data_IF_141818572126
#
_entry.id   IF_141818572126
#
_cell.length_a   1.000
_cell.length_b   1.000
_cell.length_c   1.000
_cell.angle_alpha   90.00
_cell.angle_beta   90.00
_cell.angle_gamma   90.00
#
_symmetry.space_group_name_H-M   'P 1'
#
loop_
_entity.id
_entity.type
_entity.pdbx_description
1 polymer ?
#
# COMPACT_ATOMS: atom_id res chain seq x y z
N UNK A 1 -3.22 -9.46 -24.70
CA UNK A 1 -2.16 -8.55 -24.61
C UNK A 1 -1.32 -7.80 -23.23
N UNK A 2 -2.51 -7.52 -22.53
CA UNK A 2 -2.39 -6.83 -21.25
C UNK A 2 -1.81 -8.08 -20.09
N UNK A 3 -1.78 -9.67 -20.52
CA UNK A 3 -1.50 -10.25 -19.71
C UNK A 3 0.27 -10.78 -19.69
N UNK A 4 0.43 -10.14 -21.14
CA UNK A 4 2.15 -10.26 -21.30
C UNK A 4 2.79 -9.28 -20.95
N UNK A 5 2.10 -8.38 -20.56
CA UNK A 5 2.61 -6.46 -20.03
C UNK A 5 3.02 -7.11 -18.52
N UNK A 6 1.60 -7.78 -18.23
CA UNK A 6 1.58 -7.51 -16.50
C UNK A 6 2.86 -8.79 -15.95
N UNK A 7 3.31 -9.87 -16.78
CA UNK A 7 4.27 -10.48 -16.65
C UNK A 7 5.31 -9.95 -17.06
N UNK A 8 5.60 -9.20 -17.98
CA UNK A 8 7.23 -8.09 -18.02
C UNK A 8 6.95 -7.60 -17.07
N UNK A 9 6.13 -6.73 -16.75
CA UNK A 9 6.26 -5.97 -15.47
C UNK A 9 6.80 -6.40 -13.98
N UNK A 10 6.31 -7.81 -14.06
CA UNK A 10 6.60 -8.70 -12.76
C UNK A 10 8.13 -9.76 -13.30
N UNK A 11 8.92 -9.46 -14.08
CA UNK A 11 9.73 -10.22 -14.73
C UNK A 11 10.86 -8.99 -14.39
N UNK A 12 10.60 -7.52 -14.87
CA UNK A 12 11.68 -6.22 -14.23
C UNK A 12 11.70 -6.39 -12.76
N UNK A 13 10.32 -6.57 -12.01
CA UNK A 13 10.60 -6.41 -10.53
C UNK A 13 10.83 -6.99 -9.69
N UNK A 14 11.07 -8.47 -10.56
CA UNK A 14 12.12 -9.83 -9.49
C UNK A 14 13.63 -9.37 -9.62
N UNK A 15 13.52 -8.56 -10.54
CA UNK A 15 15.51 -8.28 -10.96
C UNK A 15 15.66 -6.88 -10.13
N UNK A 16 14.60 -6.22 -9.41
CA UNK A 16 14.93 -4.66 -9.10
C UNK A 16 15.19 -4.77 -7.34
N UNK A 17 16.18 -4.54 -7.02
CA UNK A 17 16.65 -4.37 -5.35
C UNK A 17 15.40 -3.41 -4.67
N UNK A 18 14.79 -2.44 -5.12
CA UNK A 18 13.65 -2.06 -4.60
C UNK A 18 12.82 -2.54 -4.05
N UNK A 19 12.39 -3.71 -4.03
CA UNK A 19 11.28 -4.71 -3.45
C UNK A 19 11.91 -5.05 -2.36
N UNK A 20 13.35 -5.14 -1.88
CA UNK A 20 14.17 -5.36 -0.65
C UNK A 20 13.39 -4.48 0.63
N UNK A 21 13.12 -2.71 0.03
CA UNK A 21 12.61 -1.99 0.72
C UNK A 21 11.39 -2.48 1.49
N UNK A 22 10.32 -3.40 0.42
CA UNK A 22 9.27 -3.48 1.20
C UNK A 22 9.19 -4.72 2.48
N UNK A 23 9.86 -5.37 2.09
CA UNK A 23 10.45 -6.29 3.22
C UNK A 23 11.28 -5.79 4.55
N UNK A 24 12.31 -5.10 4.30
CA UNK A 24 12.57 -4.42 5.30
C UNK A 24 12.02 -3.45 6.47
N UNK A 25 10.70 -2.80 5.46
CA UNK A 25 10.27 -2.04 6.40
C UNK A 25 8.99 -2.59 7.34
N UNK A 26 8.92 -3.95 6.92
CA UNK A 26 7.88 -4.92 7.65
C UNK A 26 8.89 -5.31 8.66
N UNK A 27 10.07 -5.90 8.49
CA UNK A 27 10.60 -6.16 9.61
C UNK A 27 11.12 -5.09 10.65
N UNK A 28 11.20 -4.04 10.19
CA UNK A 28 11.32 -2.96 11.19
C UNK A 28 9.84 -2.32 11.87
N UNK A 29 8.89 -2.63 11.65
CA UNK A 29 7.55 -2.24 11.93
C UNK A 29 7.17 -3.93 12.88
N UNK A 30 8.05 -5.00 12.83
CA UNK A 30 7.59 -6.26 14.07
C UNK A 30 8.74 -5.61 14.61
N UNK A 31 10.18 -5.35 14.77
CA UNK A 31 10.96 -4.51 15.82
C UNK A 31 9.95 -3.55 16.74
N UNK A 32 9.83 -2.66 15.99
CA UNK A 32 9.20 -1.81 16.96
C UNK A 32 7.52 -2.43 17.75
N UNK A 33 6.81 -3.12 17.36
CA UNK A 33 5.91 -3.83 17.93
C UNK A 33 6.48 -4.44 19.08
N UNK A 34 7.65 -5.55 18.54
CA UNK A 34 8.31 -6.23 19.99
C UNK A 34 8.52 -5.20 20.97
N UNK A 35 8.99 -4.18 20.45
CA UNK A 35 9.80 -3.20 21.90
C UNK A 35 8.67 -2.87 22.16
N UNK A 36 7.80 -1.80 22.05
CA UNK A 36 6.33 -1.68 22.60
C UNK A 36 5.86 -2.40 23.57
N UNK A 37 5.78 -3.94 23.12
CA UNK A 37 5.35 -5.20 23.89
C UNK A 37 6.27 -5.58 25.39
N UNK A 38 7.52 -4.72 25.21
CA UNK A 38 7.92 -5.18 26.13
C UNK A 38 7.87 -4.32 27.25
N UNK A 39 7.22 -3.09 26.70
CA UNK A 39 6.98 -1.76 27.87
C UNK A 39 6.01 -2.02 28.24
N UNK A 40 4.71 -2.99 27.66
CA UNK A 40 3.68 -2.77 28.25
C UNK A 40 3.50 -3.83 29.16
N UNK A 41 3.64 -3.42 30.88
CA UNK A 41 4.02 -4.47 31.71
C UNK A 41 2.90 -4.86 32.29
N UNK A 42 2.40 -5.32 31.58
CA UNK A 42 0.88 -6.50 31.78
C UNK A 42 0.49 -7.36 30.96
N UNK A 43 0.29 -8.68 31.48
CA UNK A 43 0.04 -10.12 31.57
C UNK A 43 0.79 -10.60 30.09
N UNK A 44 0.92 -12.05 29.82
CA UNK A 44 1.56 -12.23 28.47
C UNK A 44 0.28 -11.74 27.40
N UNK A 45 1.17 -11.00 26.44
CA UNK A 45 0.63 -10.78 25.06
C UNK A 45 -0.49 -11.84 24.54
N UNK A 46 -1.83 -11.09 24.18
CA UNK A 46 -2.70 -12.42 23.41
C UNK A 46 -2.32 -12.26 21.84
N UNK A 47 -2.08 -13.39 20.84
CA UNK A 47 -1.63 -13.40 19.78
C UNK A 47 -2.08 -12.19 18.77
N UNK A 48 -3.92 -12.23 19.09
CA UNK A 48 -4.23 -11.14 18.58
C UNK A 48 -4.29 -9.80 18.92
N UNK A 49 -4.23 -9.40 19.67
CA UNK A 49 -3.40 -7.13 20.17
C UNK A 49 -2.34 -7.46 19.65
N UNK A 50 -1.08 -8.53 20.03
CA UNK A 50 0.35 -8.41 19.04
C UNK A 50 0.00 -8.06 17.42
N UNK A 51 -0.80 -8.71 16.73
CA UNK A 51 -1.07 -8.32 15.35
C UNK A 51 -2.11 -7.66 15.39
N UNK A 52 -2.93 -6.67 15.68
CA UNK A 52 -3.57 -5.32 15.83
C UNK A 52 -2.34 -4.43 15.86
N UNK A 53 -1.44 -4.10 17.38
CA UNK A 53 -0.16 -3.53 17.45
C UNK A 53 0.63 -3.45 16.18
N UNK A 54 0.69 -4.66 15.37
CA UNK A 54 1.52 -4.60 14.34
C UNK A 54 1.11 -3.65 12.89
N UNK A 55 -0.17 -4.15 12.98
CA UNK A 55 -1.03 -3.86 12.02
C UNK A 55 -0.97 -2.29 11.91
N UNK A 56 -1.48 -1.86 13.36
CA UNK A 56 -1.20 -0.51 13.52
C UNK A 56 -0.18 0.41 12.87
N UNK A 57 1.20 -0.17 13.43
CA UNK A 57 2.62 0.29 13.14
C UNK A 57 2.99 0.33 11.86
N UNK A 58 2.29 -0.72 11.45
CA UNK A 58 2.35 -0.61 9.53
C UNK A 58 1.69 -0.17 9.03
N UNK A 59 0.43 -0.09 9.16
CA UNK A 59 -0.09 0.83 8.59
C UNK A 59 0.23 2.48 8.56
N UNK A 60 0.61 2.98 9.67
CA UNK A 60 1.11 4.39 10.01
C UNK A 60 2.13 5.06 9.48
N UNK A 61 3.52 3.68 10.19
CA UNK A 61 4.74 4.30 9.45
C UNK A 61 5.09 3.75 8.23
N UNK A 62 5.40 2.42 8.02
CA UNK A 62 6.14 1.88 7.10
C UNK A 62 5.13 1.66 5.48
N UNK A 63 3.98 1.20 5.57
CA UNK A 63 2.99 0.75 4.42
C UNK A 63 3.15 2.06 3.59
N UNK A 64 2.38 3.54 3.58
CA UNK A 64 2.37 4.27 3.23
C UNK A 64 3.77 4.89 2.24
N UNK A 65 4.80 4.83 2.99
CA UNK A 65 5.76 5.03 2.53
C UNK A 65 6.44 3.83 1.59
N UNK A 66 6.27 3.01 1.81
CA UNK A 66 6.54 1.69 0.86
C UNK A 66 5.96 1.64 -0.44
N UNK A 67 4.87 1.69 0.02
CA UNK A 67 3.77 1.56 -1.08
C UNK A 67 3.86 2.48 -2.35
N UNK A 68 4.32 3.93 -2.43
CA UNK A 68 4.50 5.04 -2.77
C UNK A 68 5.79 5.16 -3.27
N UNK A 69 7.39 4.78 -2.66
CA UNK A 69 8.18 4.34 -3.18
C UNK A 69 8.69 3.27 -4.27
N UNK A 70 8.01 2.08 -4.07
CA UNK A 70 7.74 0.82 -4.91
C UNK A 70 7.01 1.32 -6.48
N UNK A 71 5.99 1.73 -6.04
CA UNK A 71 4.59 2.24 -6.77
C UNK A 71 5.34 3.12 -7.92
N UNK A 72 6.13 4.58 -7.20
CA UNK A 72 6.35 5.43 -8.06
C UNK A 72 7.48 4.95 -8.48
N UNK A 73 8.49 4.12 -8.23
CA UNK A 73 9.84 4.09 -8.98
C UNK A 73 9.44 2.68 -10.31
N UNK A 74 8.22 2.46 -9.95
CA UNK A 74 8.04 1.54 -11.28
C UNK A 74 7.80 2.66 -12.38
N UNK A 75 6.97 3.61 -11.71
CA UNK A 75 6.70 4.50 -13.09
C UNK A 75 7.57 5.51 -13.78
N UNK A 76 8.20 5.77 -12.69
CA UNK A 76 9.66 6.18 -13.15
C UNK A 76 10.52 6.01 -13.78
N UNK A 77 11.01 4.88 -13.56
CA UNK A 77 11.77 4.14 -14.53
C UNK A 77 11.58 3.75 -15.89
N UNK A 78 10.59 4.52 -16.13
CA UNK A 78 9.37 4.43 -17.37
C UNK A 78 9.98 5.69 -18.10
N UNK A 79 10.20 6.91 -17.52
CA UNK A 79 10.65 8.37 -18.01
C UNK A 79 11.97 8.62 -17.69
N UNK A 80 12.19 7.99 -17.21
CA UNK A 80 14.07 8.33 -16.64
C UNK A 80 14.78 7.14 -17.86
N UNK A 81 14.61 6.37 -18.13
CA UNK A 81 15.41 5.65 -19.20
C UNK A 81 15.08 5.77 -20.41
N UNK A 82 14.69 7.09 -21.32
CA UNK A 82 14.02 7.62 -22.45
C UNK A 82 13.37 5.76 -23.01
N UNK A 83 12.62 5.48 -22.74
CA UNK A 83 12.26 4.07 -23.37
C UNK A 83 10.72 4.32 -23.74
N UNK A 84 10.34 5.58 -23.83
CA UNK A 84 9.47 5.97 -24.44
C UNK A 84 9.55 6.25 -25.76
N UNK A 85 10.65 6.21 -26.31
CA UNK A 85 11.10 6.48 -27.82
C UNK A 85 11.13 5.03 -28.33
N UNK A 86 11.73 4.02 -27.69
CA UNK A 86 11.92 2.59 -27.96
C UNK A 86 10.51 1.87 -27.74
N UNK A 87 9.72 1.78 -27.25
CA UNK A 87 8.03 2.04 -26.89
C UNK A 87 7.48 2.32 -28.08
N UNK A 88 7.93 3.38 -28.98
CA UNK A 88 6.92 3.82 -30.69
C UNK A 88 7.44 2.54 -31.30
N UNK A 89 8.48 2.06 -31.34
CA UNK A 89 8.48 0.27 -31.84
C UNK A 89 7.15 -0.76 -31.98
N UNK A 90 7.03 -0.87 -30.72
CA UNK A 90 6.19 -1.85 -30.50
C UNK A 90 4.57 -1.35 -30.03
N UNK A 91 3.79 -1.88 -30.79
CA UNK A 91 2.83 -1.12 -30.65
C UNK A 91 1.39 -1.55 -29.42
N UNK A 92 2.21 -0.66 -28.11
CA UNK A 92 1.45 -0.61 -26.90
C UNK A 92 1.43 0.80 -26.62
N UNK A 93 -0.30 1.35 -26.28
CA UNK A 93 -0.34 1.95 -25.86
C UNK A 93 -0.62 2.35 -24.40
N UNK A 94 0.65 3.82 -24.41
CA UNK A 94 1.20 4.05 -22.89
C UNK A 94 0.21 3.95 -21.52
N UNK A 95 -1.19 4.18 -21.90
CA UNK A 95 -2.44 3.87 -20.72
C UNK A 95 -2.47 2.23 -19.99
N UNK A 96 -2.20 1.20 -21.20
CA UNK A 96 -1.74 -0.09 -20.64
C UNK A 96 -1.05 -0.24 -20.06
N UNK A 97 0.29 0.20 -20.24
CA UNK A 97 1.37 -0.09 -19.59
C UNK A 97 1.47 0.60 -17.94
N UNK A 98 1.16 1.72 -17.66
CA UNK A 98 0.82 1.89 -16.47
C UNK A 98 -0.46 1.04 -15.52
N UNK A 99 -1.75 1.37 -16.34
CA UNK A 99 -2.55 -0.17 -16.09
C UNK A 99 -1.89 -1.16 -15.04
N UNK A 100 -1.16 -1.84 -16.51
CA UNK A 100 -0.34 -2.81 -15.82
C UNK A 100 0.14 -3.16 -14.34
N UNK A 101 1.03 -1.74 -14.52
CA UNK A 101 2.14 -1.44 -13.34
C UNK A 101 1.18 -0.85 -12.20
N UNK A 102 -0.03 -0.47 -12.08
CA UNK A 102 -0.83 -0.55 -10.76
C UNK A 102 -1.09 -1.89 -10.42
N UNK A 103 -1.77 -2.77 -11.57
CA UNK A 103 -2.47 -4.48 -11.08
C UNK A 103 -0.79 -5.07 -11.00
N UNK A 104 0.52 -4.81 -11.16
CA UNK A 104 1.98 -5.59 -10.56
C UNK A 104 1.86 -5.07 -9.23
N UNK A 105 2.15 -3.29 -9.04
CA UNK A 105 1.77 -2.82 -7.86
C UNK A 105 0.59 -3.99 -6.27
N UNK A 106 -0.52 -3.68 -7.18
CA UNK A 106 -1.66 -4.62 -6.05
C UNK A 106 -1.10 -6.20 -5.94
N UNK A 107 -0.51 -6.78 -6.72
CA UNK A 107 -0.14 -8.15 -6.97
C UNK A 107 1.49 -8.33 -5.75
N UNK A 108 2.01 -7.03 -5.98
CA UNK A 108 3.25 -6.97 -5.01
C UNK A 108 2.81 -6.64 -3.45
N UNK A 109 1.49 -5.98 -3.60
CA UNK A 109 1.40 -5.70 -2.16
C UNK A 109 0.65 -7.04 -1.45
N UNK A 110 0.18 -7.96 -2.05
CA UNK A 110 -0.60 -9.45 -1.43
C UNK A 110 1.10 -10.04 -1.43
N UNK A 111 1.90 -10.31 -2.17
CA UNK A 111 3.06 -11.05 -1.56
C UNK A 111 3.80 -10.14 -0.45
N UNK A 112 3.81 -8.94 0.00
CA UNK A 112 4.23 -8.33 1.12
C UNK A 112 3.03 -9.13 2.13
N UNK A 113 1.98 -8.51 2.14
CA UNK A 113 0.94 -9.24 3.14
C UNK A 113 0.96 -10.49 3.17
N UNK A 114 1.65 -11.62 2.06
CA UNK A 114 2.02 -12.92 2.80
C UNK A 114 3.07 -13.22 3.49
N UNK A 115 4.16 -12.21 3.59
CA UNK A 115 5.06 -12.00 4.06
C UNK A 115 4.85 -12.01 5.60
N UNK A 116 4.28 -11.14 5.64
CA UNK A 116 3.66 -10.39 6.60
C UNK A 116 2.91 -11.21 7.58
N UNK A 117 2.24 -12.03 6.92
CA UNK A 117 1.44 -13.31 7.83
C UNK A 117 2.75 -14.29 8.27
N UNK A 118 3.61 -14.69 7.48
CA UNK A 118 4.90 -15.57 7.62
C UNK A 118 5.67 -15.20 8.96
N UNK A 119 5.70 -13.84 8.88
CA UNK A 119 6.77 -13.05 10.31
C UNK A 119 5.58 -13.00 11.52
N UNK A 120 4.33 -12.82 11.54
CA UNK A 120 3.45 -12.50 12.48
C UNK A 120 3.47 -14.11 12.81
N UNK A 121 3.35 -15.30 12.20
CA UNK A 121 3.58 -16.49 12.75
C UNK A 121 4.48 -17.17 13.43
N UNK A 122 5.43 -16.57 12.75
CA UNK A 122 6.68 -16.76 13.85
C UNK A 122 6.94 -16.08 14.82
N UNK A 123 6.22 -14.79 15.10
CA UNK A 123 6.02 -14.02 16.11
C UNK A 123 4.81 -14.96 17.16
N UNK A 124 4.32 -15.17 16.80
CA UNK A 124 3.26 -16.33 17.66
C UNK A 124 4.14 -17.67 17.99
N UNK A 125 4.77 -18.24 17.79
CA UNK A 125 5.77 -19.12 17.84
C UNK A 125 6.34 -18.76 19.23
N UNK A 126 7.05 -17.31 18.82
CA UNK A 126 8.30 -17.44 19.59
C UNK A 126 7.58 -16.75 21.16
N UNK A 127 6.27 -16.32 20.77
CA UNK A 127 5.60 -16.01 22.24
C UNK A 127 4.65 -17.36 23.10
N UNK A 128 5.21 -18.12 22.53
CA UNK A 128 4.65 -19.07 23.02
C UNK A 128 2.76 -19.57 22.78
N UNK A 129 2.03 -18.68 22.13
CA UNK A 129 0.84 -18.50 22.44
C UNK A 129 0.37 -18.73 20.94
N UNK A 130 -0.16 -20.48 20.70
CA UNK A 130 -1.14 -20.51 19.65
C UNK A 130 -2.13 -20.46 19.21
N UNK A 131 -2.77 -19.50 18.63
CA UNK A 131 -3.81 -18.76 18.22
C UNK A 131 -4.73 -19.97 17.69
N UNK A 132 -6.11 -20.39 17.64
CA UNK A 132 -6.84 -21.18 17.33
C UNK A 132 -6.57 -20.65 15.62
N UNK A 133 -6.81 -21.81 14.52
CA UNK A 133 -7.12 -21.99 13.31
C UNK A 133 -8.01 -20.42 12.14
N UNK A 134 -9.14 -20.66 13.64
CA UNK A 134 -10.06 -19.36 12.91
C UNK A 134 -9.63 -17.93 12.72
N UNK A 135 -9.08 -18.02 14.22
CA UNK A 135 -8.30 -16.23 14.84
C UNK A 135 -6.80 -16.00 13.36
N UNK A 136 -6.48 -17.41 12.86
CA UNK A 136 -5.16 -17.15 12.14
C UNK A 136 -5.63 -16.67 11.04
N UNK A 137 -6.91 -17.26 10.52
CA UNK A 137 -7.35 -16.89 8.27
C UNK A 137 -8.22 -15.80 8.94
N UNK A 138 -8.73 -15.18 9.76
CA UNK A 138 -8.68 -13.89 10.51
C UNK A 138 -8.23 -13.00 9.96
N UNK A 139 -6.85 -12.93 10.29
CA UNK A 139 -6.00 -12.05 10.82
C UNK A 139 -4.64 -12.67 9.02
N UNK A 140 -5.16 -13.22 8.42
CA UNK A 140 -4.93 -13.25 7.49
C UNK A 140 -5.33 -12.44 6.22
N UNK A 141 -6.43 -12.57 6.30
CA UNK A 141 -7.49 -11.82 5.56
C UNK A 141 -7.61 -10.30 5.91
N UNK A 142 -7.37 -9.64 7.24
CA UNK A 142 -7.11 -8.74 7.58
C UNK A 142 -5.83 -8.09 7.15
N UNK A 143 -4.68 -8.77 7.09
CA UNK A 143 -3.36 -8.44 6.61
C UNK A 143 -3.21 -8.11 4.87
N UNK A 144 -4.24 -9.00 3.99
CA UNK A 144 -4.54 -8.62 3.15
C UNK A 144 -5.37 -7.30 2.78
N UNK A 145 -5.88 -7.15 3.49
CA UNK A 145 -7.03 -6.32 3.39
C UNK A 145 -6.61 -4.92 3.68
N UNK A 146 -5.62 -4.76 4.59
CA UNK A 146 -5.30 -3.69 4.97
C UNK A 146 -4.02 -3.24 3.83
N UNK A 147 -3.05 -3.93 3.46
CA UNK A 147 -2.30 -3.98 2.25
C UNK A 147 -2.82 -3.05 1.16
N UNK A 148 -3.83 -3.59 0.54
CA UNK A 148 -4.65 -3.24 -0.64
C UNK A 148 -5.62 -2.25 -0.55
N UNK A 149 -6.20 -2.28 1.27
CA UNK A 149 -6.94 -0.70 1.17
C UNK A 149 -6.03 0.44 1.49
N UNK A 150 -4.78 0.73 2.15
CA UNK A 150 -3.76 1.55 2.24
C UNK A 150 -3.14 2.15 0.72
N UNK A 151 -2.99 1.18 -0.28
CA UNK A 151 -2.82 1.20 -1.26
C UNK A 151 -3.54 2.16 -2.14
N UNK A 152 -4.95 1.69 -2.37
CA UNK A 152 -6.08 2.07 -2.91
C UNK A 152 -6.31 4.13 -2.53
N UNK A 153 -6.15 4.25 -1.22
CA UNK A 153 -5.69 5.05 -0.29
C UNK A 153 -4.69 5.93 -0.84
N UNK A 154 -3.80 5.51 -1.08
CA UNK A 154 -2.44 6.31 -1.60
C UNK A 154 -1.95 6.22 -2.82
N UNK A 155 -2.66 5.53 -3.82
CA UNK A 155 -2.71 5.30 -4.94
C UNK A 155 -2.90 6.99 -6.03
N UNK A 156 -3.54 7.78 -5.78
CA UNK A 156 -3.87 8.85 -5.98
C UNK A 156 -2.32 9.65 -6.11
N UNK A 157 -1.34 9.74 -5.35
CA UNK A 157 -0.37 10.40 -4.58
C UNK A 157 1.01 9.84 -5.25
N UNK A 158 0.67 8.27 -5.23
CA UNK A 158 1.66 7.43 -6.60
C UNK A 158 1.55 7.62 -7.87
N UNK A 159 0.28 8.13 -8.59
CA UNK A 159 0.59 8.57 -10.01
C UNK A 159 0.30 9.62 -10.32
N UNK A 160 0.23 10.69 -9.01
CA UNK A 160 0.37 12.20 -9.45
C UNK A 160 2.36 12.48 -9.52
N UNK A 161 3.07 11.56 -8.82
CA UNK A 161 4.31 12.21 -8.23
C UNK A 161 5.33 11.02 -9.01
N UNK A 162 4.82 9.90 -9.43
CA UNK A 162 5.33 8.55 -10.16
C UNK A 162 6.32 9.08 -11.87
N UNK A 163 5.25 10.21 -12.54
CA UNK A 163 5.57 10.55 -13.79
C UNK A 163 6.54 11.51 -13.74
N UNK A 164 6.77 12.27 -12.90
CA UNK A 164 7.76 13.27 -13.12
C UNK A 164 9.04 13.14 -12.41
N UNK A 165 9.99 12.74 -13.48
CA UNK A 165 11.70 12.40 -13.25
C UNK A 165 12.28 12.93 -11.70
N UNK A 166 12.22 11.33 -11.28
CA UNK A 166 13.10 11.57 -9.69
C UNK A 166 11.99 11.87 -8.86
N UNK A 167 10.91 12.93 -9.26
CA UNK A 167 10.21 13.16 -8.11
C UNK A 167 9.63 12.19 -7.12
N UNK A 168 9.53 10.76 -7.68
CA UNK A 168 8.31 9.71 -6.94
C UNK A 168 8.97 9.92 -5.29
N UNK A 169 10.44 10.35 -5.30
CA UNK A 169 10.94 10.63 -3.68
C UNK A 169 9.85 11.19 -2.96
N UNK A 170 10.08 12.33 -3.42
CA UNK A 170 8.85 13.17 -2.65
C UNK A 170 7.82 12.92 -2.44
N UNK A 171 6.87 12.28 -3.49
CA UNK A 171 5.45 11.30 -2.91
C UNK A 171 5.69 10.30 -2.06
N UNK A 172 6.56 9.92 -1.98
CA UNK A 172 7.11 8.53 -0.88
C UNK A 172 7.32 9.14 0.21
N UNK A 173 7.85 10.61 0.80
CA UNK A 173 7.85 11.84 1.69
C UNK A 173 6.67 11.59 2.40
N UNK A 174 5.61 12.35 1.04
CA UNK A 174 4.06 12.98 1.44
C UNK A 174 4.11 12.01 1.86
N UNK A 175 3.65 10.00 0.93
CA UNK A 175 2.66 9.25 1.40
C UNK A 175 3.52 8.70 3.44
N UNK A 176 4.14 8.85 3.65
CA UNK A 176 4.73 8.32 4.55
C UNK A 176 4.28 9.58 5.97
N UNK A 177 4.16 11.24 5.62
CA UNK A 177 3.85 12.39 6.54
C UNK A 177 1.82 12.28 6.73
N UNK A 178 1.42 11.52 5.20
CA UNK A 178 0.31 10.63 5.51
C UNK A 178 -0.10 9.94 6.11
N UNK A 179 0.82 8.59 6.27
CA UNK A 179 0.95 7.54 7.46
C UNK A 179 0.87 7.92 8.76
N UNK A 180 1.84 8.97 8.84
CA UNK A 180 2.16 9.80 10.55
C UNK A 180 1.11 10.72 11.25
N UNK A 181 0.53 11.22 9.96
CA UNK A 181 -1.24 12.03 10.03
C UNK A 181 -1.90 11.31 11.09
N UNK A 182 -2.18 9.67 10.20
CA UNK A 182 -3.38 9.15 10.97
C UNK A 182 -3.40 8.83 12.51
N UNK A 183 -2.11 8.33 13.34
CA UNK A 183 -1.82 8.65 14.57
C UNK A 183 -2.53 9.87 15.28
N UNK A 184 -2.84 10.78 14.80
CA UNK A 184 -3.21 12.11 15.12
C UNK A 184 -5.06 12.13 15.37
N UNK A 185 -5.29 11.09 13.93
CA UNK A 185 -6.42 11.61 13.65
C UNK A 185 -7.41 10.04 14.34
N UNK A 186 -6.62 8.73 14.18
CA UNK A 186 -7.06 7.78 14.59
C UNK A 186 -8.34 7.60 15.50
N UNK A 187 -8.17 8.31 16.99
CA UNK A 187 -9.13 8.64 17.50
C UNK A 187 -10.30 9.53 18.26
N UNK A 188 -10.19 10.33 16.59
CA UNK A 188 -11.05 11.34 16.28
C UNK A 188 -11.99 10.89 14.98
N UNK A 189 -13.44 11.83 14.54
CA UNK A 189 -14.37 11.43 13.50
C UNK A 189 -13.58 11.42 12.31
N UNK A 190 -12.30 12.66 12.21
CA UNK A 190 -11.34 12.32 11.17
C UNK A 190 -10.81 11.08 10.44
N UNK A 191 -11.24 9.70 11.41
CA UNK A 191 -10.45 8.52 11.30
C UNK A 191 -11.17 7.32 10.35
N UNK A 192 -12.30 7.93 9.53
CA UNK A 192 -12.94 7.32 8.79
C UNK A 192 -12.62 8.22 7.25
N UNK A 193 -12.22 9.25 7.51
CA UNK A 193 -11.84 10.26 6.40
C UNK A 193 -10.84 10.20 5.81
N UNK A 194 -9.31 9.42 6.46
CA UNK A 194 -7.76 9.80 6.00
C UNK A 194 -7.80 8.42 5.62
N UNK A 195 -6.70 8.87 5.00
CA UNK A 195 -6.52 7.84 3.76
C UNK A 195 -5.94 6.39 4.17
N UNK A 196 -5.13 6.24 5.36
CA UNK A 196 -4.73 5.19 6.09
C UNK A 196 -5.53 4.58 6.79
N UNK A 197 -6.22 5.84 7.54
CA UNK A 197 -6.83 5.10 8.63
C UNK A 197 -8.75 4.45 8.59
N UNK A 198 -8.92 5.11 7.58
CA UNK A 198 -10.16 4.59 6.53
C UNK A 198 -10.69 3.13 6.72
N UNK A 199 -9.31 2.20 6.68
CA UNK A 199 -9.48 0.96 6.67
C UNK A 199 -9.14 0.46 8.13
N UNK A 200 -9.46 0.91 9.38
CA UNK A 200 -9.26 0.34 10.45
C UNK A 200 -10.91 0.17 11.06
N UNK A 201 -11.73 1.50 10.53
CA UNK A 201 -13.00 1.11 10.74
C UNK A 201 -14.04 -0.62 10.60
N UNK A 202 -13.42 -0.90 9.16
CA UNK A 202 -13.59 -2.12 8.99
C UNK A 202 -12.53 -3.42 9.43
N UNK A 203 -11.40 -3.32 9.49
CA UNK A 203 -10.09 -4.22 9.94
C UNK A 203 -9.73 -4.45 11.11
N UNK A 204 -9.54 -3.09 12.17
CA UNK A 204 -9.14 -3.05 13.48
C UNK A 204 -10.37 -3.42 14.34
N UNK A 205 -9.72 -4.52 15.26
CA UNK A 205 -10.60 -4.60 16.51
C UNK A 205 -11.09 -3.59 17.49
N UNK A 206 -9.49 -2.54 17.78
CA UNK A 206 -9.39 -1.74 18.40
C UNK A 206 -9.38 -0.59 18.17
N UNK A 207 -9.07 -0.21 16.50
CA UNK A 207 -9.51 1.35 15.78
C UNK A 207 -10.46 1.03 15.22
N UNK A 208 -10.92 2.65 15.28
CA UNK A 208 -12.33 3.02 14.40
C UNK A 208 -13.62 3.21 15.17
N UNK A 209 -14.19 3.62 14.28
CA UNK A 209 -16.16 3.93 14.78
C UNK A 209 -16.63 2.47 14.39
N UNK A 210 -16.82 1.90 15.34
CA UNK A 210 -18.03 0.52 15.04
C UNK A 210 -19.40 0.46 15.19
N UNK A 211 -19.58 1.28 14.22
CA UNK A 211 -21.15 1.93 14.37
C UNK A 211 -21.93 1.87 13.08
N UNK A 212 -22.79 1.37 12.21
CA UNK A 212 -23.21 1.63 10.78
C UNK A 212 -22.90 2.50 10.37
N UNK A 213 -23.19 3.67 10.79
CA UNK A 213 -22.56 5.20 10.18
C UNK A 213 -21.34 5.53 9.92
N UNK A 214 -20.24 5.02 10.52
CA UNK A 214 -18.92 4.76 10.62
C UNK A 214 -18.35 3.79 9.10
N UNK A 215 -19.02 2.66 9.38
CA UNK A 215 -18.94 1.50 8.10
C UNK A 215 -19.26 2.56 6.75
N UNK A 216 -20.25 3.16 6.86
CA UNK A 216 -20.81 3.78 5.74
C UNK A 216 -19.74 4.87 5.68
N UNK A 217 -19.41 5.96 6.04
CA UNK A 217 -18.29 7.06 6.15
C UNK A 217 -17.15 6.18 5.52
N UNK A 218 -16.72 5.42 5.71
CA UNK A 218 -15.23 4.60 5.32
C UNK A 218 -15.36 3.64 4.43
N UNK A 219 -16.56 3.58 4.10
CA UNK A 219 -16.92 3.22 2.39
C UNK A 219 -16.95 3.74 1.52
N UNK A 220 -17.63 4.78 1.91
CA UNK A 220 -17.22 6.14 1.09
C UNK A 220 -16.40 6.88 0.39
N UNK A 221 -15.67 6.90 1.77
CA UNK A 221 -14.26 7.41 1.44
C UNK A 221 -13.52 6.86 0.65
N UNK A 222 -12.87 5.20 1.01
CA UNK A 222 -12.60 4.02 -0.05
C UNK A 222 -12.98 4.29 -1.52
N UNK A 223 -13.85 4.72 -1.68
CA UNK A 223 -15.00 4.64 -3.04
C UNK A 223 -14.15 6.37 -3.48
N UNK A 224 -14.50 7.10 -3.30
CA UNK A 224 -14.04 8.50 -3.23
C UNK A 224 -12.57 8.55 -3.33
N UNK A 225 -11.74 7.49 -2.67
CA UNK A 225 -10.06 7.89 -3.13
C UNK A 225 -9.88 6.81 -4.67
N UNK A 226 -10.73 5.98 -4.41
CA UNK A 226 -10.49 4.95 -5.94
C UNK A 226 -10.84 6.03 -7.39
N UNK A 227 -11.30 6.61 -7.06
CA UNK A 227 -12.08 8.06 -7.88
C UNK A 227 -11.52 9.22 -7.94
N UNK A 228 -10.75 9.17 -7.26
CA UNK A 228 -9.77 10.82 -7.24
C UNK A 228 -8.28 9.63 -7.89
N UNK A 229 -8.14 8.50 -7.75
CA UNK A 229 -7.01 8.00 -8.41
C UNK A 229 -6.99 7.43 -10.18
N UNK A 230 -8.27 7.07 -10.16
CA UNK A 230 -9.03 7.10 -11.50
C UNK A 230 -9.06 8.86 -12.40
N UNK A 231 -9.08 9.81 -11.50
CA UNK A 231 -9.34 10.98 -12.28
C UNK A 231 -7.88 11.51 -12.27
N UNK A 232 -6.85 11.13 -11.40
CA UNK A 232 -5.29 11.56 -11.71
C UNK A 232 -5.22 11.23 -12.79
N UNK A 233 -5.16 9.58 -12.78
CA UNK A 233 -5.07 8.62 -14.32
C UNK A 233 -5.41 9.48 -15.35
N UNK A 234 -6.55 9.57 -15.07
CA UNK A 234 -7.15 10.24 -16.91
C UNK A 234 -6.52 11.87 -17.21
N UNK A 235 -6.35 12.29 -16.05
CA UNK A 235 -6.06 14.14 -16.17
C UNK A 235 -4.67 14.12 -16.65
N UNK A 236 -3.83 12.87 -15.84
CA UNK A 236 -2.25 12.72 -16.04
C UNK A 236 -1.69 12.19 -17.16
N UNK A 237 -2.06 11.21 -17.77
CA UNK A 237 -2.09 9.84 -18.45
C UNK A 237 -2.85 10.26 -19.61
N UNK A 238 -3.94 9.80 -19.73
CA UNK A 238 -4.88 10.08 -20.67
C UNK A 238 -4.91 11.63 -21.77
N UNK A 239 -5.07 12.62 -20.89
CA UNK A 239 -5.53 13.65 -21.47
C UNK A 239 -3.89 14.12 -22.10
N UNK A 240 -3.06 14.28 -21.65
CA UNK A 240 -1.79 14.60 -22.38
C UNK A 240 -1.33 13.45 -23.25
N UNK A 241 -1.42 12.30 -23.31
CA UNK A 241 -1.53 11.47 -24.74
C UNK A 241 -1.98 11.78 -25.94
N UNK A 242 -3.36 12.30 -25.65
CA UNK A 242 -4.27 13.20 -26.71
C UNK A 242 -3.66 14.16 -27.24
N UNK A 243 -2.38 14.91 -26.62
CA UNK A 243 -1.93 15.87 -27.11
C UNK A 243 -0.75 16.24 -28.03
N UNK A 244 0.31 15.02 -27.66
CA UNK A 244 1.54 14.63 -28.58
C UNK A 244 0.55 13.87 -30.03
N UNK A 245 -0.67 12.86 -29.74
CA UNK A 245 -0.62 12.23 -30.99
C UNK A 245 -1.71 13.03 -32.01
N UNK A 246 -1.48 14.70 -32.10
CA UNK A 246 -2.52 15.79 -32.32
C UNK A 246 -1.63 16.63 -33.39
N UNK A 247 -0.09 16.75 -32.27
CA UNK A 247 1.32 17.09 -33.09
C UNK A 247 2.39 16.74 -33.85
N UNK A 248 1.90 15.57 -34.75
CA UNK A 248 2.78 14.40 -35.25
C UNK A 248 0.91 13.95 -36.87
#
# INVERSE_FOLDING_TARGET
MMKRLIMAELKKLKRQKIVFVGYLSILFSIIITFAQQMQIRAGVPEWGGFAEMFFYNNAMLFLPFTVSLIGGYMIDQEYARDTMKNLLVIPVRWRDAIKAKVAVLFLLMVRIALFEMALLLAAGIILKNRPAVLIMAGVCMKALAYNICITLGILPVILWFGKNGGKYIWGSILSMLVGISGVFVVNGRAADWHPVTVCFSFLSDIYGEKSAMGYLKSGAAIFLYGLLGVLVYWIRYCRESNFQTRSS
#
